data_IF_625608341584
#
_entry.id   IF_625608341584
#
_cell.length_a   1.000
_cell.length_b   1.000
_cell.length_c   1.000
_cell.angle_alpha   90.00
_cell.angle_beta   90.00
_cell.angle_gamma   90.00
#
_symmetry.space_group_name_H-M   'P 1'
#
loop_
_entity.id
_entity.type
_entity.pdbx_description
1 polymer ?
#
# COMPACT_ATOMS: atom_id res chain seq x y z
N UNK A 1 17.38 -5.55 20.90
CA UNK A 1 15.83 -6.50 21.31
C UNK A 1 15.91 -7.81 20.16
N UNK A 2 15.87 -8.64 20.53
CA UNK A 2 16.02 -9.81 19.70
C UNK A 2 14.40 -9.84 18.74
N UNK A 3 13.52 -9.50 19.30
CA UNK A 3 12.25 -9.31 18.51
C UNK A 3 12.29 -8.21 17.35
N UNK A 4 12.87 -7.19 17.60
CA UNK A 4 13.06 -6.27 16.55
C UNK A 4 13.98 -6.52 15.74
N UNK A 5 15.25 -7.57 16.14
CA UNK A 5 16.03 -8.20 15.15
C UNK A 5 15.67 -8.90 13.99
N UNK A 6 14.90 -9.64 14.74
CA UNK A 6 13.97 -11.15 13.86
C UNK A 6 12.93 -10.54 13.27
N UNK A 7 12.38 -9.13 13.48
CA UNK A 7 11.72 -8.56 12.61
C UNK A 7 12.31 -8.10 11.26
N UNK A 8 13.68 -7.35 11.45
CA UNK A 8 14.32 -6.92 10.17
C UNK A 8 15.06 -7.65 9.58
N UNK A 9 15.05 -8.96 9.79
CA UNK A 9 15.72 -9.93 9.01
C UNK A 9 14.04 -10.41 8.49
N UNK A 10 13.50 -10.36 8.85
CA UNK A 10 12.06 -11.09 7.91
C UNK A 10 11.95 -10.24 7.18
N UNK A 11 11.91 -8.86 7.52
CA UNK A 11 11.50 -7.55 6.41
C UNK A 11 12.67 -7.93 5.24
N UNK A 12 13.99 -8.11 5.61
CA UNK A 12 15.42 -8.34 4.40
C UNK A 12 14.84 -9.13 3.61
N UNK A 13 14.27 -10.95 4.14
CA UNK A 13 14.19 -11.74 3.64
C UNK A 13 13.07 -11.92 2.66
N UNK A 14 12.08 -11.39 2.92
CA UNK A 14 10.94 -11.12 2.48
C UNK A 14 11.08 -10.25 0.94
N UNK A 15 11.52 -9.09 0.71
CA UNK A 15 12.12 -8.49 -0.49
C UNK A 15 13.36 -8.70 -0.83
N UNK A 16 14.33 -10.23 -0.67
CA UNK A 16 14.89 -10.54 -1.23
C UNK A 16 14.21 -11.74 -2.12
N UNK A 17 13.32 -12.77 -1.40
CA UNK A 17 12.70 -13.48 -2.02
C UNK A 17 11.71 -12.82 -2.88
N UNK A 18 11.07 -12.12 -3.11
CA UNK A 18 10.02 -11.27 -3.96
C UNK A 18 10.87 -10.80 -5.23
N UNK A 19 12.40 -10.11 -5.22
CA UNK A 19 12.70 -9.50 -6.12
C UNK A 19 12.77 -9.96 -7.61
N UNK A 20 12.91 -11.20 -7.41
CA UNK A 20 12.72 -12.11 -8.53
C UNK A 20 11.70 -11.86 -9.51
N UNK A 21 10.28 -12.03 -8.95
CA UNK A 21 9.09 -11.68 -9.24
C UNK A 21 8.73 -10.36 -9.13
N UNK A 22 9.57 -9.01 -8.95
CA UNK A 22 9.47 -7.69 -9.10
C UNK A 22 9.70 -7.48 -10.36
N UNK A 23 11.36 -8.28 -10.70
CA UNK A 23 11.93 -8.01 -11.88
C UNK A 23 11.31 -8.21 -13.29
N UNK A 24 10.90 -9.67 -12.95
CA UNK A 24 9.93 -10.56 -14.10
C UNK A 24 8.92 -9.75 -14.65
N UNK A 25 7.88 -8.88 -13.58
CA UNK A 25 7.35 -8.12 -13.82
C UNK A 25 7.09 -6.61 -14.37
N UNK A 26 8.43 -6.40 -13.85
CA UNK A 26 8.84 -5.08 -14.61
C UNK A 26 9.25 -4.99 -15.90
N UNK A 27 9.50 -6.18 -16.36
CA UNK A 27 10.38 -6.90 -17.72
C UNK A 27 8.81 -6.83 -18.52
N UNK A 28 8.07 -7.71 -18.35
CA UNK A 28 6.86 -8.25 -18.90
C UNK A 28 6.08 -6.85 -19.06
N UNK A 29 5.69 -6.06 -17.91
CA UNK A 29 4.82 -4.91 -18.64
C UNK A 29 5.14 -3.75 -19.29
N UNK A 30 6.74 -3.84 -19.27
CA UNK A 30 7.55 -2.71 -19.76
C UNK A 30 6.96 -1.41 -18.95
N UNK A 31 7.03 -1.99 -17.73
CA UNK A 31 6.55 -1.08 -16.74
C UNK A 31 8.26 0.10 -16.02
N UNK A 32 8.09 1.24 -15.51
CA UNK A 32 9.46 2.12 -15.27
C UNK A 32 9.04 2.51 -13.88
N UNK A 33 9.71 2.28 -12.78
CA UNK A 33 9.37 3.12 -11.66
C UNK A 33 10.73 4.09 -11.18
N UNK A 34 9.96 5.10 -10.33
CA UNK A 34 11.22 6.37 -9.92
C UNK A 34 10.15 6.31 -8.43
N UNK A 35 11.49 7.41 -7.77
CA UNK A 35 11.11 7.47 -6.20
C UNK A 35 10.76 8.89 -6.65
N UNK A 36 10.18 10.11 -5.71
CA UNK A 36 9.39 10.87 -5.83
C UNK A 36 9.16 11.54 -4.23
N UNK A 37 9.19 12.39 -3.97
CA UNK A 37 8.75 13.25 -2.49
C UNK A 37 7.16 13.91 -2.52
N UNK A 38 6.50 13.46 -1.65
CA UNK A 38 5.28 13.95 -1.77
C UNK A 38 4.61 14.52 -0.64
N UNK A 39 4.94 15.86 -0.21
CA UNK A 39 4.31 16.17 1.19
C UNK A 39 5.30 15.71 2.19
N UNK A 40 6.95 15.47 1.90
CA UNK A 40 7.78 15.17 2.89
C UNK A 40 7.72 12.87 2.92
N UNK A 41 6.94 12.39 2.04
CA UNK A 41 7.05 11.07 2.45
C UNK A 41 7.51 10.50 0.81
N UNK A 42 8.36 9.64 1.22
CA UNK A 42 8.84 8.91 -0.47
C UNK A 42 7.76 8.27 -0.59
N UNK A 43 7.82 8.29 -2.17
CA UNK A 43 6.95 8.09 -2.48
C UNK A 43 7.07 6.52 -4.20
N UNK A 44 7.32 5.49 -4.08
CA UNK A 44 7.33 4.74 -5.25
C UNK A 44 6.34 4.92 -6.34
N UNK A 45 6.64 5.58 -7.69
CA UNK A 45 5.72 5.90 -8.71
C UNK A 45 5.87 4.55 -9.69
N UNK A 46 5.10 4.18 -9.81
CA UNK A 46 4.91 3.29 -11.04
C UNK A 46 4.50 3.80 -12.75
N UNK A 47 4.80 3.96 -13.56
CA UNK A 47 4.58 4.17 -14.57
C UNK A 47 4.47 3.06 -16.31
N UNK A 48 3.06 3.03 -16.42
CA UNK A 48 2.99 2.16 -17.30
C UNK A 48 3.67 2.40 -18.50
N UNK A 49 4.04 1.17 -19.35
CA UNK A 49 4.91 1.72 -20.81
C UNK A 49 3.71 2.89 -21.62
N UNK A 50 2.52 2.69 -21.53
CA UNK A 50 1.82 4.13 -21.65
C UNK A 50 0.72 4.58 -21.58
N UNK A 51 0.35 5.83 -20.60
CA UNK A 51 -0.15 6.21 -20.18
C UNK A 51 -1.88 6.69 -21.28
N UNK A 52 -2.42 5.77 -20.72
CA UNK A 52 -3.89 6.14 -21.46
C UNK A 52 -5.20 7.05 -20.81
N UNK A 53 -4.74 7.50 -19.68
CA UNK A 53 -5.91 7.95 -18.71
C UNK A 53 -5.25 9.42 -17.67
N UNK A 54 -5.57 10.38 -17.67
CA UNK A 54 -5.25 11.66 -16.58
C UNK A 54 -5.88 11.34 -15.29
N UNK A 55 -5.72 10.34 -14.79
CA UNK A 55 -6.24 10.14 -13.45
C UNK A 55 -5.41 8.91 -12.58
N UNK A 56 -5.16 9.32 -11.55
CA UNK A 56 -3.77 8.35 -10.89
C UNK A 56 -4.47 6.96 -9.96
N UNK A 57 -3.53 6.15 -9.59
CA UNK A 57 -3.89 5.37 -8.27
C UNK A 57 -2.61 5.64 -7.43
N UNK A 58 -3.47 6.03 -6.15
CA UNK A 58 -2.81 6.04 -4.87
C UNK A 58 -3.25 4.34 -4.54
N UNK A 59 -1.98 3.58 -4.13
CA UNK A 59 -1.63 2.16 -3.68
C UNK A 59 -1.20 2.00 -2.38
N UNK A 60 -2.07 1.66 -1.55
CA UNK A 60 -1.81 0.96 -0.05
C UNK A 60 -1.18 -0.20 -0.29
N UNK A 61 0.10 -0.64 0.45
CA UNK A 61 0.59 -1.66 0.64
C UNK A 61 -0.14 -2.58 1.82
N UNK A 62 0.33 -3.85 1.82
CA UNK A 62 -0.25 -4.79 3.00
C UNK A 62 1.22 -4.97 3.59
N UNK A 63 0.91 -5.59 4.87
CA UNK A 63 2.09 -5.75 5.87
C UNK A 63 1.85 -5.71 7.55
N UNK A 64 0.51 -5.50 7.97
CA UNK A 64 -0.20 -5.50 9.26
C UNK A 64 0.89 -4.02 9.41
N UNK A 65 0.91 -2.74 9.15
CA UNK A 65 1.89 -2.05 9.33
C UNK A 65 2.92 -2.11 10.15
N UNK A 66 3.25 -3.29 10.31
CA UNK A 66 5.12 -3.88 10.61
C UNK A 66 5.84 -4.36 9.59
N UNK A 67 5.23 -4.58 8.24
CA UNK A 67 5.82 -5.08 7.80
C UNK A 67 5.82 -4.74 5.74
N UNK A 68 6.05 -5.22 4.98
CA UNK A 68 5.86 -4.92 3.47
C UNK A 68 6.57 -3.35 2.99
N UNK A 69 6.67 -2.66 1.63
CA UNK A 69 7.08 -2.03 0.95
C UNK A 69 6.58 -1.71 -0.11
N UNK A 70 6.85 -0.59 -0.76
CA UNK A 70 6.48 -0.22 -2.11
C UNK A 70 6.99 -1.22 -3.00
N UNK A 71 7.97 -2.04 -2.93
CA UNK A 71 8.82 -2.31 -3.61
C UNK A 71 8.31 -3.72 -3.98
N UNK A 72 8.03 -4.50 -2.06
CA UNK A 72 7.50 -6.02 -2.72
C UNK A 72 6.28 -5.87 -2.83
N UNK A 73 4.95 -5.06 -3.26
CA UNK A 73 3.99 -4.77 -3.74
C UNK A 73 3.91 -4.53 -5.28
N UNK A 74 4.69 -4.26 -5.87
CA UNK A 74 5.26 -4.28 -7.57
C UNK A 74 4.78 -5.14 -7.93
N UNK A 75 4.57 -6.48 -7.79
CA UNK A 75 3.59 -7.54 -8.37
C UNK A 75 2.57 -7.38 -8.89
N UNK A 76 1.64 -6.62 -7.45
CA UNK A 76 0.78 -5.62 -7.99
C UNK A 76 0.22 -4.46 -8.71
N UNK A 77 0.94 -3.57 -7.89
CA UNK A 77 1.19 -2.39 -8.95
C UNK A 77 1.60 -2.12 -10.07
N UNK A 78 2.55 -3.16 -10.38
CA UNK A 78 2.83 -2.78 -11.86
C UNK A 78 1.67 -3.52 -13.32
N UNK A 79 1.04 -4.44 -12.70
CA UNK A 79 0.09 -5.37 -13.37
C UNK A 79 -1.37 -4.33 -13.82
N UNK A 80 -1.59 -3.46 -12.46
CA UNK A 80 -2.17 -2.92 -11.68
C UNK A 80 -2.19 -1.48 -13.16
N UNK A 81 -1.00 -0.70 -13.05
CA UNK A 81 -0.57 0.24 -13.86
C UNK A 81 -0.95 0.05 -15.13
N UNK A 82 -0.08 -1.64 -15.61
CA UNK A 82 -0.55 -1.81 -17.27
C UNK A 82 -1.66 -1.60 -17.89
N UNK A 83 -3.05 -2.87 -16.95
CA UNK A 83 -4.24 -2.51 -17.62
C UNK A 83 -4.79 -1.82 -17.15
N UNK A 84 -4.85 -0.65 -16.11
CA UNK A 84 -5.61 1.06 -16.44
C UNK A 84 -4.50 1.70 -16.87
N UNK A 85 -3.98 1.44 -17.14
CA UNK A 85 -2.97 2.55 -17.97
C UNK A 85 -2.79 4.16 -17.41
N UNK A 86 -2.76 3.68 -16.05
CA UNK A 86 -2.69 4.92 -14.63
C UNK A 86 -1.50 4.69 -14.34
N UNK A 87 -1.28 6.04 -13.99
CA UNK A 87 0.64 5.87 -13.31
C UNK A 87 -0.02 5.39 -12.03
N UNK A 88 0.65 4.43 -10.92
CA UNK A 88 0.29 4.32 -9.33
C UNK A 88 1.52 4.63 -8.50
N UNK A 89 0.73 5.28 -7.72
CA UNK A 89 1.57 6.04 -6.30
C UNK A 89 1.46 5.02 -5.22
N UNK A 90 2.87 4.68 -4.94
CA UNK A 90 2.96 3.90 -3.37
C UNK A 90 3.74 4.51 -2.47
N UNK A 91 3.23 5.24 -1.84
CA UNK A 91 3.62 6.03 -0.17
C UNK A 91 4.35 5.46 0.44
N UNK A 92 5.55 4.92 0.28
CA UNK A 92 6.29 4.90 1.57
C UNK A 92 6.31 4.84 2.87
N UNK A 93 5.04 4.80 3.64
CA UNK A 93 4.92 5.24 4.88
C UNK A 93 5.51 4.20 6.32
N UNK A 94 5.60 5.14 6.74
CA UNK A 94 6.21 4.94 8.51
C UNK A 94 5.39 3.73 9.35
N UNK A 95 6.46 2.78 9.46
CA UNK A 95 6.33 1.47 9.81
C UNK A 95 6.29 1.40 11.85
N UNK A 96 5.31 0.31 11.91
CA UNK A 96 5.63 0.24 13.80
C UNK A 96 6.59 -1.03 13.75
N UNK A 97 7.46 -1.22 14.54
CA UNK A 97 7.55 -0.54 16.07
C UNK A 97 8.23 0.70 16.19
N UNK A 98 8.70 1.10 14.89
CA UNK A 98 9.76 2.26 14.86
C UNK A 98 8.83 3.71 14.80
N UNK A 99 8.13 3.44 13.95
CA UNK A 99 6.74 4.81 14.01
C UNK A 99 5.86 3.99 14.22
N UNK A 100 5.07 3.73 15.39
CA UNK A 100 3.33 3.52 15.76
C UNK A 100 2.44 4.46 15.41
N UNK A 101 1.29 3.74 15.42
CA UNK A 101 0.20 4.61 15.12
C UNK A 101 0.47 6.03 15.87
N UNK A 102 -0.23 7.33 15.25
CA UNK A 102 -0.61 6.88 13.93
C UNK A 102 0.19 7.29 12.71
N UNK A 103 1.30 6.80 12.72
CA UNK A 103 2.42 7.45 11.66
C UNK A 103 2.18 7.17 10.01
N UNK A 104 1.68 5.74 9.90
CA UNK A 104 1.34 5.17 8.66
C UNK A 104 0.27 6.09 8.38
N UNK A 105 -0.75 5.90 8.91
CA UNK A 105 -2.05 7.04 8.53
C UNK A 105 -1.57 8.38 8.61
N UNK A 106 -1.03 9.31 8.67
CA UNK A 106 -0.50 10.58 8.86
C UNK A 106 0.18 10.72 7.99
N UNK A 107 1.21 10.05 7.31
CA UNK A 107 1.83 9.69 6.25
C UNK A 107 1.14 9.86 4.51
N UNK A 108 0.56 8.29 4.78
CA UNK A 108 -0.35 8.22 3.65
C UNK A 108 -1.47 9.12 3.38
N UNK A 109 -2.10 10.08 4.84
CA UNK A 109 -2.98 10.88 4.76
C UNK A 109 -2.09 12.27 3.76
N UNK A 110 -1.12 12.28 3.94
CA UNK A 110 -0.30 13.29 3.54
C UNK A 110 -0.18 13.64 1.99
N UNK A 111 0.23 12.39 1.52
CA UNK A 111 0.09 12.32 0.30
C UNK A 111 -1.21 12.50 -0.27
N UNK A 112 -2.21 11.20 0.28
CA UNK A 112 -3.57 11.25 -0.38
C UNK A 112 -3.95 12.66 -0.56
N UNK A 113 -3.87 13.78 0.70
CA UNK A 113 -4.13 15.25 0.47
C UNK A 113 -4.23 15.80 -0.68
N UNK A 114 -2.51 15.65 -0.81
CA UNK A 114 -2.43 16.34 -2.03
C UNK A 114 -2.26 15.88 -3.49
N UNK A 115 -2.45 14.38 -3.47
CA UNK A 115 -3.27 13.79 -4.52
C UNK A 115 -4.63 14.53 -5.17
N UNK A 116 -5.44 14.47 -3.94
CA UNK A 116 -6.94 14.93 -4.17
C UNK A 116 -7.39 15.83 -4.95
N UNK A 117 -6.39 16.60 -5.17
CA UNK A 117 -6.57 17.96 -5.97
C UNK A 117 -6.69 17.13 -7.23
N UNK A 118 -6.41 16.30 -7.97
CA UNK A 118 -6.81 15.75 -9.40
C UNK A 118 -7.35 14.17 -9.57
N UNK A 119 -7.96 14.12 -10.13
CA UNK A 119 -8.46 12.74 -10.70
C UNK A 119 -7.91 11.35 -9.63
N UNK A 120 -8.61 10.65 -8.54
CA UNK A 120 -7.64 9.67 -8.12
C UNK A 120 -8.48 8.74 -7.53
N UNK A 121 -8.25 7.22 -8.07
CA UNK A 121 -8.62 5.98 -7.48
C UNK A 121 -7.63 5.23 -6.23
N UNK A 122 -8.46 4.64 -5.38
CA UNK A 122 -7.52 4.39 -3.90
C UNK A 122 -7.53 2.72 -4.74
N UNK A 123 -6.75 2.35 -4.39
CA UNK A 123 -6.28 0.57 -4.22
C UNK A 123 -5.56 0.08 -2.82
N UNK A 124 -5.80 -0.71 -2.08
CA UNK A 124 -5.19 -1.13 -1.27
C UNK A 124 -5.42 -2.75 -0.98
N UNK A 125 -4.11 -3.26 0.12
CA UNK A 125 -4.39 -4.69 0.00
C UNK A 125 -4.59 -4.89 1.30
N UNK A 126 -4.76 -5.64 2.29
CA UNK A 126 -4.67 -6.04 3.70
C UNK A 126 -5.10 -4.72 4.21
N UNK A 127 -3.56 -4.67 5.41
CA UNK A 127 -3.19 -3.22 6.11
C UNK A 127 -3.39 -1.64 5.31
N UNK A 128 -2.41 -2.12 4.11
CA UNK A 128 -2.98 -1.21 2.89
C UNK A 128 -4.72 -0.72 2.47
N UNK A 129 -5.36 -1.66 2.48
CA UNK A 129 -6.79 -1.51 2.41
C UNK A 129 -6.92 -0.92 3.90
N UNK A 130 -7.29 -0.97 5.05
CA UNK A 130 -7.43 -0.52 6.18
C UNK A 130 -6.97 1.04 5.85
N UNK A 131 -5.63 1.19 5.71
CA UNK A 131 -5.60 2.65 5.72
C UNK A 131 -6.52 3.46 4.59
N UNK A 132 -6.71 2.62 3.12
CA UNK A 132 -7.54 3.44 2.31
C UNK A 132 -8.84 3.54 2.86
N UNK A 133 -9.27 2.81 3.74
CA UNK A 133 -10.27 3.09 3.85
C UNK A 133 -10.04 4.36 4.98
N UNK A 134 -9.40 4.63 5.91
CA UNK A 134 -9.07 5.41 7.34
C UNK A 134 -8.85 6.77 6.33
N UNK A 135 -8.28 7.04 5.15
CA UNK A 135 -7.97 8.01 4.56
C UNK A 135 -9.04 8.49 3.82
N UNK A 136 -10.66 7.73 3.38
CA UNK A 136 -11.76 8.39 2.57
C UNK A 136 -11.93 8.73 4.10
N UNK A 137 -12.40 8.02 5.26
CA UNK A 137 -13.49 8.34 6.54
C UNK A 137 -12.33 9.82 6.83
N UNK A 138 -11.42 10.32 6.55
CA UNK A 138 -10.89 11.36 7.27
C UNK A 138 -10.85 12.55 6.34
N UNK A 139 -10.87 12.23 5.01
CA UNK A 139 -10.80 12.87 4.11
C UNK A 139 -12.32 13.52 4.11
N UNK A 140 -13.78 12.16 4.23
CA UNK A 140 -14.96 12.91 4.55
C UNK A 140 -15.15 14.03 5.53
N UNK A 141 -14.32 13.61 7.03
CA UNK A 141 -14.87 14.28 8.25
C UNK A 141 -14.34 15.45 8.07
N UNK A 142 -13.49 16.11 7.09
CA UNK A 142 -12.34 16.99 6.68
C UNK A 142 -13.17 18.39 5.51
N UNK A 143 -14.23 17.22 4.84
CA UNK A 143 -14.43 18.06 3.64
C UNK A 143 -13.52 18.02 2.54
N UNK A 144 -12.61 17.33 2.53
CA UNK A 144 -11.38 16.65 1.32
C UNK A 144 -12.15 15.93 0.63
N UNK A 145 -11.81 16.63 -0.81
CA UNK A 145 -12.33 16.09 -2.11
C UNK A 145 -12.27 13.88 -2.29
N UNK A 146 -12.81 13.72 -2.55
CA UNK A 146 -12.92 12.13 -1.99
C UNK A 146 -12.35 11.43 -3.65
N UNK A 147 -12.07 10.30 -3.67
CA UNK A 147 -11.18 9.19 -4.77
C UNK A 147 -12.85 9.31 -5.40
N UNK A 148 -12.36 8.95 -6.79
CA UNK A 148 -13.68 8.72 -7.59
C UNK A 148 -13.92 7.34 -7.47
N UNK A 149 -13.32 6.36 -7.55
CA UNK A 149 -13.03 5.24 -7.01
C UNK A 149 -12.26 4.60 -6.00
N UNK A 150 -12.50 3.22 -5.23
CA UNK A 150 -11.80 2.74 -4.50
C UNK A 150 -11.78 1.02 -4.47
N UNK A 151 -10.64 0.02 -4.43
CA UNK A 151 -10.81 -0.82 -4.60
C UNK A 151 -9.71 -1.75 -3.42
N UNK A 152 -10.69 -2.94 -3.19
CA UNK A 152 -9.91 -3.28 -1.63
C UNK A 152 -9.73 -4.82 -1.72
N UNK A 153 -8.53 -5.55 -1.90
CA UNK A 153 -7.96 -6.81 -1.92
C UNK A 153 -7.58 -7.03 -0.28
N UNK A 154 -8.28 -7.89 -0.11
CA UNK A 154 -8.78 -8.98 0.99
C UNK A 154 -8.42 -7.63 2.41
N UNK A 155 -8.74 -6.60 2.55
CA UNK A 155 -8.88 -5.67 3.65
C UNK A 155 -9.01 -6.09 4.80
N UNK A 156 -7.90 -5.38 5.72
CA UNK A 156 -7.74 -5.65 6.98
C UNK A 156 -8.84 -4.50 7.74
N UNK A 157 -10.72 -5.01 7.47
CA UNK A 157 -11.18 -4.08 7.91
C UNK A 157 -11.90 -3.69 9.60
N UNK A 158 -11.67 -4.92 10.15
CA UNK A 158 -11.37 -4.50 11.35
C UNK A 158 -10.61 -5.07 12.16
N UNK A 159 -9.66 -4.05 12.76
CA UNK A 159 -8.50 -3.86 13.53
C UNK A 159 -8.63 -4.99 14.93
N UNK A 160 -9.87 -4.74 15.64
CA UNK A 160 -10.41 -5.53 16.86
C UNK A 160 -10.39 -7.33 16.52
N UNK A 161 -10.28 -7.33 15.31
CA UNK A 161 -10.43 -9.12 15.21
C UNK A 161 -11.67 -9.99 15.69
N UNK A 162 -12.61 -9.01 15.88
CA UNK A 162 -13.78 -9.88 16.33
C UNK A 162 -14.75 -10.52 15.62
N UNK A 163 -14.07 -10.60 14.38
CA UNK A 163 -15.22 -11.36 13.64
C UNK A 163 -15.08 -13.19 13.62
N UNK A 164 -15.81 -13.78 13.37
CA UNK A 164 -16.03 -14.89 13.75
C UNK A 164 -15.63 -15.81 13.12
N UNK A 165 -15.30 -15.40 11.69
CA UNK A 165 -14.30 -16.26 10.95
C UNK A 165 -12.83 -16.06 10.96
N UNK A 166 -12.45 -14.81 12.29
CA UNK A 166 -10.99 -14.66 12.66
C UNK A 166 -11.18 -16.03 13.82
N UNK A 167 -12.45 -16.23 15.11
CA UNK A 167 -11.94 -17.39 15.75
C UNK A 167 -11.96 -18.69 14.94
N UNK A 168 -12.73 -18.50 13.87
CA UNK A 168 -13.03 -19.47 13.67
C UNK A 168 -11.92 -20.55 12.80
N UNK A 169 -10.98 -19.51 11.84
CA UNK A 169 -9.64 -20.19 11.94
C UNK A 169 -8.72 -19.75 12.50
N UNK A 170 -8.47 -19.61 13.82
CA UNK A 170 -7.31 -19.26 14.35
C UNK A 170 -6.57 -20.87 14.57
N UNK A 171 -5.18 -20.73 14.55
CA UNK A 171 -4.28 -21.55 14.39
C UNK A 171 -4.35 -22.29 12.62
N UNK A 172 -5.30 -21.75 11.47
CA UNK A 172 -5.66 -22.08 10.36
C UNK A 172 -4.65 -21.44 9.47
N UNK A 173 -4.15 -19.60 9.33
CA UNK A 173 -3.40 -19.44 8.31
C UNK A 173 -1.76 -18.69 9.56
N UNK A 174 -1.02 -19.39 8.78
CA UNK A 174 0.38 -19.39 9.29
C UNK A 174 1.08 -18.23 9.79
N UNK A 175 0.25 -16.76 9.31
CA UNK A 175 0.75 -15.87 9.06
C UNK A 175 -0.21 -14.63 10.30
N UNK A 176 -1.49 -15.07 10.60
CA UNK A 176 -2.01 -14.04 11.29
C UNK A 176 -3.02 -14.85 12.44
N UNK A 177 -1.87 -16.11 12.97
CA UNK A 177 -2.84 -16.76 14.08
C UNK A 177 -1.78 -16.43 15.25
#
# INVERSE_FOLDING_TARGET
>A
NRSFEKLTAYRNETRRSITPAVECVLEMYDASIETRDISGVSCLWVKPSQIKVDWKIFYGYGGGYVSGSPFEDLTIAVPLAAETGAEVVIPHYRLAPESPWPAAIDDGFSVFKEMSSEPLALVGESAGGNLCLTLILRAFQLGIRLPQAAAFLSPWCDLSNAGPSVVNNDGRDPALS
#
